data_IF_889317814618
#
_entry.id   IF_889317814618
#
_cell.length_a   1.000
_cell.length_b   1.000
_cell.length_c   1.000
_cell.angle_alpha   90.00
_cell.angle_beta   90.00
_cell.angle_gamma   90.00
#
_symmetry.space_group_name_H-M   'P 1'
#
loop_
_entity.id
_entity.type
_entity.pdbx_description
1 polymer ?
#
# COMPACT_ATOMS: atom_id res chain seq x y z
N UNK A 1 10.14 7.43 23.27
CA UNK A 1 10.37 8.86 22.75
C UNK A 1 9.30 9.82 21.85
N UNK A 2 9.51 9.28 20.65
CA UNK A 2 8.79 9.56 19.38
C UNK A 2 7.29 10.03 19.91
N UNK A 3 6.77 8.92 20.48
CA UNK A 3 5.15 9.06 20.68
C UNK A 3 4.77 9.98 21.34
N UNK A 4 5.67 10.49 23.01
CA UNK A 4 5.73 11.61 23.72
C UNK A 4 5.54 13.10 22.79
N UNK A 5 6.56 13.35 21.95
CA UNK A 5 6.74 14.20 21.47
C UNK A 5 5.32 14.49 20.12
N UNK A 6 4.72 13.22 19.33
CA UNK A 6 3.37 13.62 18.74
C UNK A 6 2.24 14.18 19.58
N UNK A 7 2.24 13.43 21.01
CA UNK A 7 1.20 13.90 21.82
C UNK A 7 1.50 14.93 22.44
N UNK A 8 2.29 15.76 22.78
CA UNK A 8 2.57 17.02 22.80
C UNK A 8 2.32 17.80 21.65
N UNK A 9 2.68 17.48 20.88
CA UNK A 9 2.46 18.26 19.33
C UNK A 9 0.99 18.92 19.02
N UNK A 10 0.18 17.30 18.92
CA UNK A 10 -1.09 17.28 19.30
C UNK A 10 -1.85 18.28 20.29
N UNK A 11 -1.62 18.06 21.63
CA UNK A 11 -1.87 19.00 22.66
C UNK A 11 -1.95 20.03 22.41
N UNK A 12 -0.74 20.75 21.63
CA UNK A 12 -0.06 22.17 21.91
C UNK A 12 -0.97 22.63 20.34
N UNK A 13 -1.04 21.87 19.22
CA UNK A 13 -1.70 22.67 18.05
C UNK A 13 -3.13 22.48 17.68
N UNK A 14 -3.29 20.99 18.75
CA UNK A 14 -4.56 20.09 17.97
C UNK A 14 -5.54 20.00 19.24
N UNK A 15 -5.68 20.88 20.18
CA UNK A 15 -6.36 20.61 21.32
C UNK A 15 -7.50 20.32 20.65
N UNK A 16 -8.21 21.12 19.52
CA UNK A 16 -9.65 21.19 19.27
C UNK A 16 -10.01 20.66 18.28
N UNK A 17 -9.18 19.37 17.93
CA UNK A 17 -9.24 18.22 16.60
C UNK A 17 -10.33 17.32 17.08
N UNK A 18 -11.39 17.32 16.04
CA UNK A 18 -12.34 16.25 16.72
C UNK A 18 -12.31 14.95 17.19
N UNK A 19 -10.71 14.86 16.24
CA UNK A 19 -10.29 13.18 16.56
C UNK A 19 -9.03 13.26 16.06
N UNK A 20 -8.13 12.60 16.76
CA UNK A 20 -6.39 11.92 16.37
C UNK A 20 -6.04 10.81 16.53
N UNK A 21 -5.44 10.23 15.78
CA UNK A 21 -4.83 8.66 15.71
C UNK A 21 -3.51 9.30 15.37
N UNK A 22 -2.62 8.68 16.11
CA UNK A 22 -0.81 8.62 16.13
C UNK A 22 -0.84 6.96 15.52
N UNK A 23 -0.16 6.85 14.27
CA UNK A 23 0.39 5.78 14.10
C UNK A 23 1.63 5.57 13.66
N UNK A 24 2.12 5.08 12.06
CA UNK A 24 2.90 5.05 11.55
C UNK A 24 4.08 3.87 12.23
N UNK A 25 5.18 3.46 11.89
CA UNK A 25 5.94 2.07 12.62
C UNK A 25 6.04 2.14 14.05
N UNK A 26 5.88 2.91 14.38
CA UNK A 26 6.11 3.00 15.66
C UNK A 26 5.04 2.24 16.79
N UNK A 27 3.86 2.49 16.37
CA UNK A 27 2.73 1.99 17.07
C UNK A 27 2.27 0.25 16.74
N UNK A 28 2.91 -0.14 15.44
CA UNK A 28 3.59 -1.96 15.67
C UNK A 28 4.34 -2.16 16.88
N UNK A 29 4.58 -2.91 17.00
CA UNK A 29 5.26 -3.92 17.96
C UNK A 29 6.82 -3.92 17.30
N UNK A 30 6.91 -3.61 15.78
CA UNK A 30 8.68 -3.28 15.36
C UNK A 30 9.07 -2.13 15.16
N UNK A 31 8.91 -0.94 15.95
CA UNK A 31 9.50 0.38 15.61
C UNK A 31 10.88 -0.18 15.72
N UNK A 32 11.55 0.44 14.39
CA UNK A 32 13.11 1.19 14.18
C UNK A 32 13.19 2.32 14.87
N UNK A 33 14.58 2.10 14.98
CA UNK A 33 15.03 4.10 15.37
C UNK A 33 15.21 4.40 13.70
N UNK A 34 15.00 5.78 14.10
CA UNK A 34 14.59 7.01 13.47
C UNK A 34 13.67 7.15 12.13
N UNK A 35 12.39 5.98 12.57
CA UNK A 35 11.11 6.45 11.77
C UNK A 35 10.49 7.22 12.12
N UNK A 36 9.54 7.85 11.18
CA UNK A 36 8.55 8.64 11.56
C UNK A 36 7.58 8.49 11.60
N UNK A 37 6.77 9.12 12.66
CA UNK A 37 5.10 9.29 13.28
C UNK A 37 4.48 9.80 12.58
N UNK A 38 3.64 8.90 12.26
CA UNK A 38 1.95 9.79 11.18
C UNK A 38 1.44 9.97 12.15
N UNK A 39 0.56 11.49 12.12
CA UNK A 39 -0.64 11.73 12.88
C UNK A 39 -1.53 12.07 12.01
N UNK A 40 -3.06 11.46 12.04
CA UNK A 40 -3.96 11.80 11.08
C UNK A 40 -4.93 12.88 12.25
N UNK A 41 -5.52 13.68 11.88
CA UNK A 41 -5.81 14.99 12.36
C UNK A 41 -7.78 15.08 11.78
N UNK A 42 -8.15 14.60 12.63
CA UNK A 42 -10.08 14.94 12.49
C UNK A 42 -10.24 16.57 12.51
N UNK A 43 -10.44 17.02 11.90
CA UNK A 43 -11.31 18.53 12.42
C UNK A 43 -12.15 19.41 11.07
N UNK A 44 -13.19 19.59 11.06
CA UNK A 44 -14.19 19.75 10.28
C UNK A 44 -14.33 21.77 10.41
N UNK A 45 -13.21 22.38 11.07
CA UNK A 45 -13.08 23.68 11.20
C UNK A 45 -11.98 24.08 10.20
N UNK A 46 -11.21 23.44 9.24
CA UNK A 46 -9.98 22.72 8.41
C UNK A 46 -10.99 23.56 7.23
N UNK A 47 -9.87 24.42 6.34
CA UNK A 47 -10.89 25.12 4.78
C UNK A 47 -10.67 23.78 4.18
N UNK A 48 -9.36 23.13 3.90
CA UNK A 48 -9.40 22.09 3.03
C UNK A 48 -8.36 20.95 4.02
N UNK A 49 -8.39 19.86 3.28
CA UNK A 49 -7.88 18.60 3.36
C UNK A 49 -6.28 19.04 3.48
N UNK A 50 -4.72 18.70 4.01
CA UNK A 50 -3.49 18.82 3.62
C UNK A 50 -2.86 17.54 4.40
N UNK A 51 -1.52 17.69 3.48
CA UNK A 51 -0.58 16.45 4.61
C UNK A 51 0.47 17.72 4.64
N UNK A 52 1.61 17.71 5.61
CA UNK A 52 2.18 18.47 6.17
C UNK A 52 3.32 17.59 6.77
N UNK A 53 4.86 17.49 6.58
CA UNK A 53 5.92 16.68 7.02
C UNK A 53 6.38 17.92 7.62
N UNK A 54 6.85 17.85 8.70
CA UNK A 54 7.69 19.03 10.01
C UNK A 54 8.95 17.89 10.75
N UNK A 55 9.83 18.16 11.46
CA UNK A 55 10.93 17.72 12.31
C UNK A 55 10.57 18.41 13.59
N UNK A 56 10.19 17.92 15.01
CA UNK A 56 10.32 18.21 16.16
C UNK A 56 11.45 17.67 17.01
N UNK A 57 12.05 18.69 17.38
CA UNK A 57 12.63 17.93 18.38
C UNK A 57 13.82 16.79 17.66
N UNK A 58 14.11 16.96 16.60
CA UNK A 58 14.81 15.57 16.05
C UNK A 58 13.37 14.55 15.27
N UNK A 59 12.54 14.75 15.61
CA UNK A 59 11.81 13.60 15.48
C UNK A 59 10.82 13.87 14.39
N UNK A 60 11.04 13.18 12.75
CA UNK A 60 9.99 13.70 12.20
C UNK A 60 8.57 13.12 12.27
N UNK A 61 7.72 13.83 12.06
CA UNK A 61 6.30 14.02 11.64
C UNK A 61 5.74 14.13 10.67
N UNK A 62 4.79 13.03 10.30
CA UNK A 62 3.46 13.23 9.27
C UNK A 62 2.21 13.56 10.02
N UNK A 63 1.84 14.37 9.44
CA UNK A 63 0.50 15.21 9.88
C UNK A 63 -0.72 14.87 8.57
N UNK A 64 -1.67 14.52 8.59
CA UNK A 64 -2.58 13.92 7.69
C UNK A 64 -3.72 14.43 8.19
N UNK A 65 -4.07 16.05 7.85
CA UNK A 65 -5.23 16.90 8.21
C UNK A 65 -6.68 16.62 7.04
N UNK A 66 -7.91 15.95 7.51
CA UNK A 66 -9.07 16.21 6.82
C UNK A 66 -9.96 16.78 8.14
N UNK A 67 -10.94 16.77 7.17
CA UNK A 67 -12.56 17.00 7.80
C UNK A 67 -13.12 15.26 7.54
N UNK A 68 -14.43 14.79 8.79
CA UNK A 68 -14.85 13.85 8.52
C UNK A 68 -15.03 13.35 6.97
N UNK A 69 -15.86 14.13 6.04
CA UNK A 69 -16.13 13.67 4.68
C UNK A 69 -15.52 13.56 3.96
N UNK A 70 -14.14 14.27 3.93
CA UNK A 70 -12.29 13.92 3.12
C UNK A 70 -11.82 12.86 3.79
N UNK A 71 -12.25 12.57 4.79
CA UNK A 71 -11.30 10.97 4.90
C UNK A 71 -12.02 10.15 4.78
N UNK A 72 -13.14 10.25 4.78
CA UNK A 72 -14.10 8.77 4.39
C UNK A 72 -14.48 8.76 3.05
N UNK A 73 -14.09 9.65 2.70
CA UNK A 73 -13.89 9.68 0.63
C UNK A 73 -12.80 9.25 0.27
N UNK A 74 -11.52 9.51 1.20
CA UNK A 74 -10.37 9.00 1.03
C UNK A 74 -10.40 7.38 1.14
N UNK A 75 -11.06 6.87 1.92
CA UNK A 75 -10.96 5.38 2.87
C UNK A 75 -11.83 4.60 1.35
N UNK A 76 -12.93 5.22 0.89
CA UNK A 76 -13.85 4.68 -0.10
C UNK A 76 -13.19 4.62 -1.38
N UNK A 77 -12.26 5.57 -1.63
CA UNK A 77 -11.65 5.70 -3.17
C UNK A 77 -9.98 4.61 -2.65
N UNK A 78 -9.55 4.66 -1.46
CA UNK A 78 -8.59 3.30 -1.66
C UNK A 78 -9.37 1.71 -2.05
N UNK A 79 -10.26 1.54 -2.07
CA UNK A 79 -11.06 0.14 -1.99
C UNK A 79 -11.20 0.19 -3.58
N UNK A 80 -11.28 1.13 -4.13
CA UNK A 80 -11.24 0.76 -5.67
C UNK A 80 -9.68 1.25 -5.98
N UNK A 81 -8.73 1.77 -5.58
CA UNK A 81 -7.15 1.83 -5.48
C UNK A 81 -6.78 0.48 -5.01
N UNK A 82 -6.94 -0.11 -4.35
CA UNK A 82 -6.73 -1.32 -3.43
C UNK A 82 -5.54 -0.89 -2.54
N UNK A 83 -5.48 -0.03 -2.45
CA UNK A 83 -4.00 0.14 -1.47
C UNK A 83 -4.63 0.92 -0.08
N UNK A 84 -4.88 0.46 0.92
CA UNK A 84 -5.20 0.70 2.17
C UNK A 84 -4.36 1.76 3.34
N UNK A 85 -4.19 3.25 2.88
CA UNK A 85 -3.19 3.75 3.46
C UNK A 85 -3.85 4.62 4.51
N UNK A 86 -4.77 5.56 4.01
CA UNK A 86 -5.61 6.38 5.52
C UNK A 86 -6.42 5.27 6.35
N UNK A 87 -7.11 4.12 5.57
CA UNK A 87 -7.69 2.69 6.32
C UNK A 87 -7.04 2.41 7.15
N UNK A 88 -5.48 2.22 6.88
CA UNK A 88 -5.00 1.43 7.62
C UNK A 88 -4.20 1.95 8.93
N UNK A 89 -3.91 3.39 8.61
CA UNK A 89 -3.23 3.88 9.73
C UNK A 89 -4.53 4.63 10.71
N UNK A 90 -5.58 4.70 10.11
CA UNK A 90 -6.90 4.84 11.22
C UNK A 90 -7.86 3.49 11.93
N UNK A 91 -7.16 2.82 11.40
CA UNK A 91 -7.78 1.49 12.00
C UNK A 91 -6.34 0.24 12.95
N UNK A 92 -5.47 0.99 12.76
CA UNK A 92 -4.01 0.22 13.77
C UNK A 92 -3.24 1.52 14.21
N UNK A 93 -3.66 2.91 14.16
CA UNK A 93 -3.27 4.24 15.10
C UNK A 93 -4.03 3.78 16.64
N UNK A 94 -3.32 4.50 17.34
CA UNK A 94 -3.76 4.83 18.61
C UNK A 94 -4.30 6.08 18.46
N UNK A 95 -5.97 5.71 18.70
CA UNK A 95 -7.13 6.71 18.85
C UNK A 95 -6.77 7.69 20.31
N UNK A 96 -6.04 8.80 20.03
CA UNK A 96 -5.39 9.63 21.29
C UNK A 96 -6.46 10.84 21.49
N UNK A 97 -7.02 11.50 20.38
CA UNK A 97 -8.39 12.22 21.10
C UNK A 97 -9.79 12.06 20.19
N UNK A 98 -10.71 11.98 21.23
CA UNK A 98 -12.00 11.46 20.27
C UNK A 98 -13.14 12.43 21.51
N UNK A 99 -13.43 13.61 20.40
CA UNK A 99 -14.83 14.41 20.61
C UNK A 99 -15.79 13.48 20.15
N UNK A 100 -16.83 13.67 21.06
CA UNK A 100 -18.47 13.05 20.54
C UNK A 100 -17.88 11.72 20.38
N UNK A 101 -17.56 10.83 19.94
CA UNK A 101 -17.18 9.81 19.74
C UNK A 101 -16.80 9.19 18.21
N UNK A 102 -16.52 10.79 17.65
CA UNK A 102 -16.23 10.74 15.57
C UNK A 102 -15.17 9.89 15.31
N UNK A 103 -13.99 9.84 16.62
CA UNK A 103 -12.97 8.77 16.16
C UNK A 103 -12.68 7.62 16.74
N UNK A 104 -13.66 7.12 17.38
CA UNK A 104 -14.12 6.19 17.67
C UNK A 104 -14.74 5.17 16.36
N UNK A 105 -16.07 5.91 16.31
CA UNK A 105 -16.94 5.83 14.41
C UNK A 105 -16.15 5.69 13.73
N UNK A 106 -14.96 6.57 13.15
CA UNK A 106 -14.18 6.16 12.06
C UNK A 106 -13.08 5.44 12.30
N UNK A 107 -12.49 4.64 13.41
CA UNK A 107 -11.72 3.71 13.55
C UNK A 107 -12.52 2.33 13.01
N UNK A 108 -13.91 2.03 13.94
CA UNK A 108 -14.54 0.92 13.22
C UNK A 108 -15.19 0.57 11.78
N UNK A 109 -15.15 2.02 11.34
CA UNK A 109 -15.26 2.40 9.88
C UNK A 109 -14.12 1.47 8.97
N UNK A 110 -12.79 2.02 9.66
CA UNK A 110 -11.65 1.83 8.91
C UNK A 110 -11.41 0.48 8.72
N UNK A 111 -11.35 -0.51 9.90
CA UNK A 111 -11.70 -1.73 10.59
C UNK A 111 -12.50 -2.57 10.12
N UNK A 112 -13.65 -1.84 9.54
CA UNK A 112 -14.61 -2.67 8.53
C UNK A 112 -13.94 -2.63 7.06
N UNK A 113 -13.59 -1.61 6.58
CA UNK A 113 -13.26 -1.03 5.02
C UNK A 113 -11.91 -2.38 4.91
N UNK A 114 -10.73 -2.51 5.91
CA UNK A 114 -9.68 -3.20 5.78
C UNK A 114 -10.24 -4.64 5.61
N UNK A 115 -10.84 -5.25 6.84
CA UNK A 115 -11.76 -6.64 6.65
C UNK A 115 -12.31 -6.85 5.40
N UNK A 116 -13.29 -5.95 5.01
CA UNK A 116 -13.97 -6.24 3.33
C UNK A 116 -12.82 -6.27 2.43
N UNK A 117 -12.03 -5.84 2.24
CA UNK A 117 -10.65 -5.86 1.44
C UNK A 117 -11.45 -4.93 0.17
N UNK A 118 -10.52 -4.68 -0.72
CA UNK A 118 -10.74 -3.78 -2.06
C UNK A 118 -12.23 -4.14 -2.99
N UNK A 119 -12.08 -2.97 -3.43
CA UNK A 119 -13.64 -4.10 -5.02
C UNK A 119 -12.64 -4.50 -5.95
N UNK A 120 -13.40 -6.09 -5.99
CA UNK A 120 -13.09 -6.56 -7.12
C UNK A 120 -12.88 -6.10 -8.47
N UNK A 121 -12.28 -6.79 -9.24
CA UNK A 121 -11.53 -5.76 -10.46
C UNK A 121 -12.33 -6.37 -11.28
N UNK A 122 -12.71 -6.14 -12.41
CA UNK A 122 -13.67 -6.40 -13.53
C UNK A 122 -13.17 -7.30 -14.49
N UNK A 123 -14.26 -8.22 -15.69
CA UNK A 123 -12.95 -8.61 -15.78
C UNK A 123 -11.89 -8.09 -17.33
N UNK A 124 -12.95 -7.05 -17.28
CA UNK A 124 -11.85 -5.70 -18.40
C UNK A 124 -10.58 -5.43 -17.22
N UNK A 125 -10.51 -5.22 -16.09
CA UNK A 125 -9.36 -4.71 -15.24
C UNK A 125 -8.54 -6.08 -15.38
N UNK A 126 -8.75 -7.36 -15.14
CA UNK A 126 -7.63 -8.44 -15.08
C UNK A 126 -7.21 -8.38 -16.50
N UNK A 127 -7.87 -8.45 -17.82
CA UNK A 127 -7.47 -8.64 -18.98
C UNK A 127 -6.49 -6.99 -19.13
N UNK A 128 -6.82 -6.47 -18.59
CA UNK A 128 -5.57 -4.97 -19.22
C UNK A 128 -4.52 -5.03 -18.31
N UNK A 129 -4.60 -5.99 -16.89
CA UNK A 129 -3.49 -5.86 -16.15
C UNK A 129 -2.40 -7.02 -16.56
N UNK A 130 -3.03 -8.24 -17.22
CA UNK A 130 -2.66 -9.64 -17.65
C UNK A 130 -1.65 -9.12 -18.92
N UNK A 131 -1.83 -8.21 -19.99
CA UNK A 131 -1.82 -7.80 -20.98
C UNK A 131 -0.80 -6.34 -20.76
N UNK A 132 -0.47 -5.72 -19.38
CA UNK A 132 0.58 -5.11 -19.28
C UNK A 132 1.76 -5.86 -18.76
N UNK A 133 1.74 -6.90 -18.03
CA UNK A 133 2.26 -7.90 -17.37
C UNK A 133 2.99 -8.40 -18.39
N UNK A 134 2.14 -9.11 -19.87
CA UNK A 134 2.52 -9.61 -20.65
C UNK A 134 3.39 -8.99 -21.69
N UNK A 135 3.53 -7.30 -21.52
CA UNK A 135 4.20 -6.83 -22.50
C UNK A 135 5.54 -6.04 -21.72
N UNK A 136 5.56 -6.21 -20.69
CA UNK A 136 6.70 -5.89 -19.84
C UNK A 136 7.51 -6.85 -19.12
N UNK A 137 6.72 -8.05 -19.40
CA UNK A 137 7.57 -9.37 -19.35
C UNK A 137 8.17 -9.83 -20.68
N UNK A 138 7.69 -9.80 -21.84
CA UNK A 138 8.04 -10.04 -23.25
C UNK A 138 9.66 -8.75 -23.28
N UNK A 139 9.61 -7.44 -22.58
CA UNK A 139 10.42 -6.55 -22.61
C UNK A 139 11.98 -6.73 -21.57
N UNK A 140 11.43 -7.90 -20.43
CA UNK A 140 12.16 -8.60 -20.07
C UNK A 140 13.07 -9.90 -20.17
N UNK A 141 12.20 -10.51 -21.02
CA UNK A 141 13.33 -11.35 -22.14
C UNK A 141 14.01 -11.36 -22.38
N UNK A 142 14.08 -9.77 -23.76
CA UNK A 142 14.49 -9.25 -24.75
C UNK A 142 16.32 -9.35 -23.58
N UNK A 143 17.37 -9.18 -24.55
CA UNK A 143 18.76 -9.22 -24.50
C UNK A 143 18.57 -7.64 -24.74
N UNK A 144 18.88 -6.67 -23.22
CA UNK A 144 18.75 -5.11 -23.28
C UNK A 144 19.85 -4.88 -22.34
N UNK A 145 20.02 -3.63 -22.51
CA UNK A 145 21.35 -2.92 -22.01
C UNK A 145 20.89 -2.94 -19.83
N UNK A 146 21.53 -3.06 -18.81
CA UNK A 146 21.54 -3.56 -18.05
C UNK A 146 20.60 -2.82 -16.91
N UNK A 147 21.02 -1.61 -17.36
CA UNK A 147 20.07 -0.60 -17.03
C UNK A 147 18.20 -0.59 -17.44
N UNK A 148 17.76 -0.59 -18.25
CA UNK A 148 17.31 -0.91 -18.81
C UNK A 148 16.07 -1.86 -18.48
N UNK A 149 16.97 -3.30 -18.20
CA UNK A 149 16.62 -4.56 -17.84
C UNK A 149 15.99 -4.34 -15.83
N UNK A 150 16.80 -2.90 -15.40
CA UNK A 150 16.50 -2.91 -13.65
C UNK A 150 14.84 -2.26 -14.27
N UNK A 151 14.81 -1.20 -14.23
CA UNK A 151 13.71 -0.67 -14.37
C UNK A 151 12.42 -1.74 -15.21
N UNK A 152 12.45 -2.36 -16.26
CA UNK A 152 11.60 -3.58 -16.62
C UNK A 152 11.45 -4.59 -15.74
N UNK A 153 12.21 -4.89 -14.53
CA UNK A 153 11.86 -5.70 -13.66
C UNK A 153 11.21 -4.98 -12.53
N UNK A 154 11.62 -3.67 -11.91
CA UNK A 154 10.81 -2.87 -10.64
C UNK A 154 9.63 -2.63 -11.40
N UNK A 155 8.78 -2.65 -12.54
CA UNK A 155 7.75 -2.32 -12.87
C UNK A 155 7.48 -3.90 -12.87
N UNK A 156 7.45 -5.35 -13.44
CA UNK A 156 7.15 -6.15 -13.43
C UNK A 156 6.98 -6.61 -12.28
N UNK A 157 7.75 -6.42 -11.12
CA UNK A 157 7.45 -7.09 -10.00
C UNK A 157 6.63 -6.09 -9.18
N UNK A 158 5.98 -5.01 -9.42
CA UNK A 158 5.22 -4.07 -8.99
C UNK A 158 3.81 -4.68 -9.47
N UNK A 159 3.62 -4.79 -11.33
CA UNK A 159 2.86 -5.09 -11.48
C UNK A 159 2.07 -6.66 -11.05
N UNK A 160 2.94 -7.59 -10.89
CA UNK A 160 2.88 -9.30 -10.75
C UNK A 160 2.22 -8.81 -9.15
N UNK A 161 3.10 -8.31 -8.45
CA UNK A 161 2.32 -7.97 -7.24
C UNK A 161 0.66 -7.44 -6.69
N UNK A 162 0.53 -6.46 -7.71
CA UNK A 162 -0.67 -5.84 -7.54
C UNK A 162 -1.91 -7.09 -8.05
N UNK A 163 -1.44 -7.51 -9.46
CA UNK A 163 -2.07 -8.38 -10.04
C UNK A 163 -2.62 -9.47 -8.92
N UNK A 164 -1.17 -10.12 -8.44
CA UNK A 164 -1.70 -11.56 -7.40
C UNK A 164 -2.33 -10.86 -6.06
N UNK A 165 -2.25 -10.05 -5.78
CA UNK A 165 -3.41 -9.22 -4.59
C UNK A 165 -4.58 -9.02 -5.19
N UNK A 166 -4.79 -8.05 -5.70
CA UNK A 166 -6.36 -8.19 -6.36
C UNK A 166 -6.76 -9.01 -6.66
N UNK A 167 -6.77 -9.90 -7.84
CA UNK A 167 -7.30 -11.15 -7.82
C UNK A 167 -7.78 -11.89 -7.34
N UNK A 168 -6.46 -11.98 -5.83
CA UNK A 168 -7.33 -12.47 -4.29
C UNK A 168 -8.33 -11.72 -3.39
N UNK A 169 -8.32 -10.53 -3.94
CA UNK A 169 -8.97 -9.47 -2.85
C UNK A 169 -8.95 -9.20 -2.14
N UNK A 170 -7.50 -8.99 -2.26
CA UNK A 170 -6.89 -8.53 -0.94
C UNK A 170 -6.03 -7.00 -1.40
N UNK A 171 -5.44 -6.68 -0.06
CA UNK A 171 -4.94 -5.25 -0.48
C UNK A 171 -3.51 -5.38 -0.74
N UNK A 172 -2.89 -4.45 -1.70
CA UNK A 172 -1.50 -4.09 -2.18
C UNK A 172 -0.77 -3.34 -1.14
N UNK A 173 0.49 -3.26 -1.41
CA UNK A 173 1.23 -2.49 -1.20
C UNK A 173 2.34 -1.40 -1.65
N UNK A 174 2.95 -0.67 -1.18
CA UNK A 174 3.98 0.41 -1.82
C UNK A 174 5.13 -0.13 -0.87
N UNK A 175 6.75 0.03 -2.07
CA UNK A 175 7.51 -0.53 -0.77
C UNK A 175 7.37 -1.47 -0.14
N UNK A 176 8.01 -0.86 1.23
CA UNK A 176 8.29 -2.11 1.95
C UNK A 176 6.98 -2.79 2.48
N UNK A 177 5.81 -2.54 2.06
CA UNK A 177 4.54 -3.08 1.87
C UNK A 177 4.40 -4.04 0.79
N UNK A 178 5.19 -4.05 -0.31
CA UNK A 178 4.71 -4.32 -1.49
C UNK A 178 4.56 -6.02 -1.34
N UNK A 179 6.10 -6.11 -0.60
CA UNK A 179 6.09 -7.66 -0.18
C UNK A 179 5.56 -8.28 1.07
N UNK A 180 4.59 -7.40 1.90
CA UNK A 180 4.20 -7.77 2.96
C UNK A 180 2.65 -8.17 2.66
N UNK A 181 2.15 -7.56 2.12
CA UNK A 181 0.55 -8.15 1.07
C UNK A 181 0.60 -9.31 0.08
N UNK A 182 2.27 -9.35 -0.28
CA UNK A 182 1.89 -10.57 -1.41
C UNK A 182 1.72 -12.02 -0.49
N UNK A 183 2.92 -11.38 0.73
CA UNK A 183 3.39 -12.67 1.79
C UNK A 183 2.10 -12.69 2.78
N UNK A 184 1.21 -12.02 2.78
CA UNK A 184 0.04 -12.25 3.31
C UNK A 184 -1.54 -12.67 2.77
N UNK A 185 -1.23 -12.62 1.28
CA UNK A 185 -2.50 -12.92 0.48
C UNK A 185 -1.72 -14.33 -0.30
N UNK A 186 -0.36 -14.93 -0.43
CA UNK A 186 -0.05 -15.61 -1.20
C UNK A 186 1.87 -16.34 -0.82
N UNK A 187 1.67 -16.60 0.51
CA UNK A 187 3.75 -16.72 1.04
C UNK A 187 3.92 -17.69 0.24
N UNK A 188 3.06 -18.78 -0.82
CA UNK A 188 4.03 -19.64 -1.44
C UNK A 188 4.20 -19.59 -2.61
N UNK A 189 3.82 -18.55 -3.32
CA UNK A 189 3.95 -17.40 -4.46
C UNK A 189 5.13 -16.80 -4.22
N UNK A 190 4.88 -15.62 -2.86
CA UNK A 190 5.70 -15.02 -2.16
C UNK A 190 7.20 -15.42 -2.24
N UNK A 191 7.08 -16.42 -1.77
CA UNK A 191 8.46 -17.18 -1.64
C UNK A 191 9.02 -17.85 -2.83
N UNK A 192 8.03 -18.11 -4.09
CA UNK A 192 8.76 -18.70 -4.96
C UNK A 192 9.50 -17.53 -5.68
N UNK A 193 8.97 -16.47 -6.03
CA UNK A 193 9.40 -15.48 -6.60
C UNK A 193 10.34 -14.69 -5.60
N UNK A 194 10.60 -14.59 -4.81
CA UNK A 194 11.89 -14.48 -3.77
C UNK A 194 12.90 -15.31 -4.20
N UNK A 195 12.63 -16.80 -4.03
CA UNK A 195 13.91 -17.42 -4.76
C UNK A 195 14.20 -17.19 -6.29
N UNK A 196 13.30 -17.22 -7.42
CA UNK A 196 13.47 -16.67 -8.47
C UNK A 196 13.99 -15.48 -8.78
N UNK A 197 13.60 -14.55 -8.21
CA UNK A 197 14.25 -13.32 -8.13
C UNK A 197 15.98 -12.96 -7.12
N UNK A 198 16.33 -14.05 -6.78
CA UNK A 198 17.65 -14.01 -6.26
C UNK A 198 18.29 -14.68 -7.04
N UNK A 199 18.33 -16.09 -7.98
CA UNK A 199 18.39 -16.28 -8.49
C UNK A 199 19.07 -16.00 -9.46
N UNK A 200 17.82 -14.93 -10.47
CA UNK A 200 18.13 -13.66 -11.34
C UNK A 200 19.54 -12.82 -11.08
N UNK A 201 19.28 -12.45 -9.91
CA UNK A 201 20.42 -11.60 -9.75
C UNK A 201 21.86 -12.25 -9.20
N UNK A 202 21.83 -13.24 -8.92
CA UNK A 202 22.61 -14.16 -9.00
C UNK A 202 23.72 -14.51 -10.39
N UNK A 203 22.84 -14.94 -10.96
CA UNK A 203 23.10 -15.65 -12.29
C UNK A 203 23.38 -15.25 -13.77
N UNK A 204 22.23 -14.01 -13.85
CA UNK A 204 21.62 -13.18 -14.37
C UNK A 204 20.62 -14.14 -16.01
N UNK A 205 20.29 -15.57 -15.18
CA UNK A 205 19.03 -16.13 -15.72
C UNK A 205 18.03 -15.90 -15.25
N UNK A 206 17.09 -15.29 -16.48
CA UNK A 206 15.49 -15.11 -16.52
C UNK A 206 14.47 -15.61 -16.15
N UNK A 207 14.74 -17.37 -16.90
CA UNK A 207 13.91 -18.46 -16.72
C UNK A 207 12.96 -18.40 -15.42
N UNK A 208 14.09 -19.01 -14.35
CA UNK A 208 13.01 -19.22 -12.97
C UNK A 208 11.73 -18.35 -12.99
N UNK A 209 12.12 -16.88 -13.03
CA UNK A 209 11.38 -15.80 -13.21
C UNK A 209 10.42 -15.53 -14.22
N UNK A 210 10.50 -15.74 -14.97
CA UNK A 210 9.59 -15.50 -16.22
C UNK A 210 8.49 -17.19 -15.59
N UNK A 211 8.80 -17.73 -15.65
CA UNK A 211 8.23 -19.36 -15.55
C UNK A 211 7.48 -18.70 -14.47
N UNK A 212 7.68 -18.68 -13.15
CA UNK A 212 7.10 -18.29 -11.73
C UNK A 212 5.83 -16.90 -12.48
N UNK A 213 6.10 -15.98 -13.16
CA UNK A 213 4.98 -15.11 -13.67
C UNK A 213 4.17 -15.19 -14.32
N UNK A 214 4.50 -16.42 -15.09
CA UNK A 214 3.62 -17.07 -16.16
C UNK A 214 2.91 -18.45 -15.91
N UNK A 215 3.36 -18.86 -14.50
CA UNK A 215 2.39 -19.73 -13.68
C UNK A 215 1.36 -18.86 -13.07
N UNK A 216 1.26 -17.33 -12.26
CA UNK A 216 0.17 -16.38 -12.05
C UNK A 216 -0.43 -16.64 -12.85
N UNK A 217 -0.03 -15.69 -14.22
CA UNK A 217 -1.03 -15.49 -15.65
C UNK A 217 -2.42 -16.29 -15.94
N UNK A 218 -1.49 -18.25 -15.63
CA UNK A 218 -1.83 -19.11 -16.53
C UNK A 218 -3.15 -19.29 -15.74
N UNK A 219 -3.76 -18.94 -14.46
CA UNK A 219 -4.51 -18.92 -13.28
C UNK A 219 -5.69 -17.80 -14.00
N UNK A 220 -5.51 -17.48 -14.98
CA UNK A 220 -6.46 -16.14 -15.16
C UNK A 220 -5.91 -16.08 -16.81
N UNK A 221 -5.49 -17.33 -17.78
CA UNK A 221 -6.21 -17.60 -18.85
C UNK A 221 -4.38 -17.30 -20.01
N UNK A 222 -3.53 -17.00 -19.75
CA UNK A 222 -1.72 -16.81 -19.47
C UNK A 222 -1.12 -15.56 -20.00
N UNK A 223 -0.67 -15.21 -20.73
CA UNK A 223 -0.27 -14.44 -21.36
C UNK A 223 -1.53 -13.61 -22.04
N UNK A 224 -1.60 -12.14 -22.56
CA UNK A 224 -2.26 -12.01 -23.04
C UNK A 224 -1.35 -10.53 -23.92
N UNK A 225 -1.93 -10.59 -25.60
CA UNK A 225 -0.86 -9.66 -26.37
C UNK A 225 -2.46 -9.85 -27.69
N UNK A 226 -1.99 -10.90 -28.11
CA UNK A 226 -3.21 -11.05 -29.16
C UNK A 226 -4.39 -10.78 -28.85
N UNK A 227 -5.29 -9.94 -29.48
CA UNK A 227 -6.45 -10.06 -29.38
C UNK A 227 -7.22 -8.62 -28.32
N UNK A 228 -6.36 -8.13 -28.01
CA UNK A 228 -6.32 -7.08 -26.45
C UNK A 228 -6.54 -5.87 -27.03
N UNK A 229 -8.14 -5.35 -26.64
CA UNK A 229 -8.73 -3.66 -27.05
C UNK A 229 -8.76 -3.10 -26.13
N UNK A 230 -8.33 -1.63 -25.66
CA UNK A 230 -8.73 -1.03 -24.65
C UNK A 230 -9.82 -0.14 -24.63
#
# INVERSE_FOLDING_TARGET
MSLKIAKEYVDTHWHHADATFIGGSHVASRAKSGSDVDIVIISDTIPHYYRESLLLEGCPLELFVYNQGALQTVMVTETYAGVPFMSRLTAEGILYTDQEGIGSELLEQARLILKKGPHPLSQLDISSRRYAITDTLVDFEDDRPAIETIYVLQQLLHDIQEFVCRTNGRWTGQGKWAGRELAETDPLFCQTLEDALFHYQKTGQKEALISCIDQQLNLYGGRLFHGYTE
#
